data_IF_833747588699
#
_entry.id   IF_833747588699
#
_cell.length_a   1.000
_cell.length_b   1.000
_cell.length_c   1.000
_cell.angle_alpha   90.00
_cell.angle_beta   90.00
_cell.angle_gamma   90.00
#
_symmetry.space_group_name_H-M   'P 1'
#
loop_
_entity.id
_entity.type
_entity.pdbx_description
1 polymer ?
#
# COMPACT_ATOMS: atom_id res chain seq x y z
N UNK A 1 2.33 29.94 -5.68
CA UNK A 1 2.97 29.31 -5.75
C UNK A 1 2.94 28.37 -7.24
N UNK A 2 1.89 28.48 -7.86
CA UNK A 2 2.18 28.36 -9.11
C UNK A 2 3.09 29.01 -10.41
N UNK A 3 3.42 29.95 -9.96
CA UNK A 3 4.32 30.91 -10.02
C UNK A 3 5.50 30.20 -10.89
N UNK A 4 5.70 28.65 -10.02
CA UNK A 4 7.15 28.26 -10.19
C UNK A 4 7.15 27.01 -11.40
N UNK A 5 6.08 26.48 -11.72
CA UNK A 5 5.67 25.49 -12.18
C UNK A 5 5.46 25.63 -14.04
N UNK A 6 5.55 26.41 -14.41
CA UNK A 6 5.32 26.92 -15.89
C UNK A 6 6.31 26.55 -16.67
N UNK A 7 8.01 26.70 -15.64
CA UNK A 7 8.93 26.22 -16.18
C UNK A 7 9.92 24.90 -16.07
N UNK A 8 9.51 24.24 -15.24
CA UNK A 8 9.85 23.13 -14.63
C UNK A 8 9.01 21.90 -15.30
N UNK A 9 9.82 20.82 -15.73
CA UNK A 9 9.36 19.64 -16.74
C UNK A 9 8.51 18.53 -15.46
N UNK A 10 8.88 17.47 -15.78
CA UNK A 10 7.57 16.79 -15.01
C UNK A 10 8.19 16.35 -12.97
N UNK A 11 7.08 16.64 -12.44
CA UNK A 11 7.26 17.01 -11.00
C UNK A 11 8.20 16.08 -9.86
N UNK A 12 8.31 14.57 -10.94
CA UNK A 12 8.88 13.56 -10.37
C UNK A 12 9.98 13.57 -10.52
N UNK A 13 10.83 14.45 -11.41
CA UNK A 13 12.22 14.70 -11.66
C UNK A 13 13.24 14.79 -10.86
N UNK A 14 14.85 14.42 -10.06
CA UNK A 14 15.23 15.03 -9.36
C UNK A 14 15.22 16.55 -9.42
N UNK A 15 15.87 16.73 -10.55
CA UNK A 15 16.45 18.14 -11.06
C UNK A 15 15.15 19.39 -10.86
N UNK A 16 13.97 18.45 -11.01
CA UNK A 16 12.60 19.48 -11.14
C UNK A 16 12.03 19.90 -9.66
N UNK A 17 12.32 18.06 -8.69
CA UNK A 17 11.89 18.75 -7.39
C UNK A 17 13.25 19.11 -6.66
N UNK A 18 14.62 19.46 -7.06
CA UNK A 18 15.52 20.11 -5.94
C UNK A 18 15.26 21.93 -6.27
N UNK A 19 14.97 21.89 -7.42
CA UNK A 19 14.52 23.28 -8.12
C UNK A 19 13.27 23.90 -7.36
N UNK A 20 12.45 23.05 -7.44
CA UNK A 20 10.99 23.23 -6.56
C UNK A 20 11.41 23.54 -5.07
N UNK A 21 12.21 22.39 -3.83
CA UNK A 21 12.48 22.79 -3.10
C UNK A 21 13.37 23.86 -2.98
N UNK A 22 14.47 24.78 -3.87
CA UNK A 22 14.85 25.46 -3.53
C UNK A 22 13.98 27.11 -3.57
N UNK A 23 13.36 26.64 -4.54
CA UNK A 23 11.75 28.25 -4.58
C UNK A 23 11.36 27.74 -3.41
N UNK A 24 10.80 26.93 -2.33
CA UNK A 24 9.92 26.96 -1.41
C UNK A 24 10.77 27.35 -0.39
N UNK A 25 12.19 27.20 -0.55
CA UNK A 25 12.86 27.39 0.98
C UNK A 25 13.31 29.17 0.82
N UNK A 26 13.46 29.30 -0.21
CA UNK A 26 13.47 30.84 -0.79
C UNK A 26 11.85 32.05 -0.07
N UNK A 27 10.99 31.15 -0.03
CA UNK A 27 9.92 31.83 0.43
C UNK A 27 9.12 31.55 1.88
N UNK A 28 9.91 29.98 2.38
CA UNK A 28 9.47 30.03 3.57
C UNK A 28 10.07 31.11 4.86
N UNK A 29 9.20 31.47 5.16
CA UNK A 29 8.97 32.43 7.04
C UNK A 29 10.36 31.92 7.38
N UNK A 30 11.38 32.19 8.29
CA UNK A 30 11.88 31.30 9.23
C UNK A 30 11.35 31.25 10.48
N UNK A 31 9.75 31.81 10.97
CA UNK A 31 9.80 31.51 12.26
C UNK A 31 8.66 31.36 12.01
N UNK A 32 7.40 31.17 11.07
CA UNK A 32 6.57 30.36 10.55
C UNK A 32 6.35 29.04 9.88
N UNK A 33 7.37 28.53 9.81
CA UNK A 33 7.83 26.93 8.67
C UNK A 33 6.59 26.52 8.62
N UNK A 34 5.98 26.18 10.07
CA UNK A 34 4.88 25.49 10.06
C UNK A 34 3.40 25.42 9.27
N UNK A 35 3.47 26.66 9.91
CA UNK A 35 2.10 27.27 9.26
C UNK A 35 2.13 27.87 7.56
N UNK A 36 3.57 27.90 6.96
CA UNK A 36 3.70 27.94 5.32
C UNK A 36 3.83 27.28 5.36
N UNK A 37 4.14 25.72 5.69
CA UNK A 37 3.79 24.08 4.86
C UNK A 37 2.60 24.33 5.18
N UNK A 38 1.49 23.90 5.99
CA UNK A 38 0.44 23.62 6.27
C UNK A 38 -0.67 24.66 5.06
N UNK A 39 0.19 26.08 5.12
CA UNK A 39 -0.48 26.73 4.00
C UNK A 39 -0.88 26.39 2.50
N UNK A 40 0.70 25.80 2.27
CA UNK A 40 0.86 24.94 0.80
C UNK A 40 0.28 23.95 0.53
N UNK A 41 -0.05 23.18 1.98
CA UNK A 41 -0.63 21.82 1.32
C UNK A 41 -2.18 22.19 1.69
N UNK A 42 -2.92 22.65 2.35
CA UNK A 42 -4.47 23.18 2.07
C UNK A 42 -4.32 23.82 0.58
N UNK A 43 -3.63 24.79 0.05
CA UNK A 43 -3.84 25.56 -0.76
C UNK A 43 -3.72 24.08 -2.48
N UNK A 44 -2.75 23.47 -2.15
CA UNK A 44 -3.02 21.91 -3.43
C UNK A 44 -3.90 21.34 -2.88
N UNK A 45 -4.65 20.83 -1.65
CA UNK A 45 -5.63 20.34 -1.50
C UNK A 45 -6.93 20.48 -1.77
N UNK A 46 -7.12 22.20 -1.44
CA UNK A 46 -8.51 22.38 -1.51
C UNK A 46 -9.42 23.57 -2.23
N UNK A 47 -7.88 24.36 -3.17
CA UNK A 47 -7.72 25.27 -4.19
C UNK A 47 -7.20 24.88 -5.32
N UNK A 48 -5.77 24.75 -5.67
CA UNK A 48 -5.27 24.08 -6.64
C UNK A 48 -5.16 22.98 -7.04
N UNK A 49 -6.45 22.34 -6.87
CA UNK A 49 -6.22 20.74 -7.02
C UNK A 49 -5.42 20.28 -8.41
N UNK A 50 -4.79 19.25 -8.31
CA UNK A 50 -3.83 18.71 -9.25
C UNK A 50 -4.42 17.87 -10.01
N UNK A 51 -6.06 17.14 -10.24
CA UNK A 51 -6.56 16.23 -10.55
C UNK A 51 -7.88 16.80 -11.02
N UNK A 52 -8.28 18.16 -11.01
CA UNK A 52 -9.77 18.60 -11.15
C UNK A 52 -9.33 20.20 -12.04
N UNK A 53 -10.66 21.06 -12.11
CA UNK A 53 -10.46 22.66 -12.55
C UNK A 53 -10.04 22.66 -11.11
N UNK A 54 -9.13 23.84 -11.38
CA UNK A 54 -8.23 24.59 -10.05
C UNK A 54 -9.15 25.68 -9.78
N UNK A 55 -9.84 26.00 -8.47
CA UNK A 55 -10.53 26.71 -8.24
C UNK A 55 -10.12 28.89 -8.17
N UNK A 56 -9.69 28.60 -8.83
CA UNK A 56 -8.28 29.83 -9.13
C UNK A 56 -9.09 31.45 -8.78
N UNK A 57 -10.83 31.13 -8.90
CA UNK A 57 -11.37 32.75 -8.39
C UNK A 57 -11.40 32.59 -6.85
N UNK A 58 -11.27 31.50 -6.22
CA UNK A 58 -11.19 31.31 -4.51
C UNK A 58 -9.58 31.36 -3.89
N UNK A 59 -8.62 31.44 -5.16
CA UNK A 59 -7.64 31.72 -4.58
C UNK A 59 -6.76 32.57 -4.53
N UNK A 60 -6.09 32.52 -3.01
CA UNK A 60 -5.21 34.13 -2.42
C UNK A 60 -4.06 34.68 -3.04
N UNK A 61 -3.68 33.62 -4.28
CA UNK A 61 -2.60 34.27 -4.76
C UNK A 61 -2.83 34.27 -6.33
N UNK A 62 -4.44 34.68 -6.70
CA UNK A 62 -4.71 34.67 -8.00
C UNK A 62 -4.22 36.22 -8.68
N UNK A 63 -4.44 36.75 -7.95
CA UNK A 63 -3.42 38.25 -8.79
C UNK A 63 -2.18 38.02 -9.15
N UNK A 64 -1.41 37.00 -8.42
CA UNK A 64 0.20 37.09 -8.79
C UNK A 64 0.38 35.56 -9.59
N UNK A 65 -0.48 35.04 -9.71
CA UNK A 65 -0.65 33.67 -10.26
C UNK A 65 -0.12 33.46 -12.04
N UNK A 66 1.31 33.50 -12.12
CA UNK A 66 1.82 33.37 -13.53
C UNK A 66 0.78 32.29 -14.21
N UNK A 67 0.68 30.73 -13.90
CA UNK A 67 -0.36 29.92 -14.49
C UNK A 67 -1.66 30.57 -14.80
N UNK A 68 -2.13 30.86 -13.80
CA UNK A 68 -3.21 31.54 -13.91
C UNK A 68 -3.40 32.81 -15.56
N UNK A 69 -2.58 33.70 -14.94
CA UNK A 69 -2.53 34.68 -16.04
C UNK A 69 -2.22 34.04 -17.49
N UNK A 70 -1.79 33.08 -17.50
CA UNK A 70 -0.85 32.24 -18.53
C UNK A 70 -2.17 31.23 -19.37
N UNK A 71 -3.28 31.07 -18.72
CA UNK A 71 -4.48 30.11 -18.84
C UNK A 71 -3.86 28.39 -18.47
N UNK A 72 -2.64 28.25 -17.71
CA UNK A 72 -2.27 26.97 -17.92
C UNK A 72 -2.35 26.41 -16.68
N UNK A 73 -2.99 27.14 -15.89
CA UNK A 73 -3.50 26.31 -13.97
C UNK A 73 -3.57 25.22 -14.20
N UNK A 74 -4.98 24.33 -15.35
CA UNK A 74 -5.56 23.11 -15.27
C UNK A 74 -4.22 22.30 -16.02
N UNK A 75 -3.23 22.70 -16.71
CA UNK A 75 -2.08 21.58 -17.06
C UNK A 75 -1.54 21.28 -15.90
N UNK A 76 -1.73 21.80 -14.75
CA UNK A 76 -0.57 21.65 -13.53
C UNK A 76 -1.00 20.81 -12.58
N UNK A 77 0.02 20.26 -11.62
CA UNK A 77 1.66 19.85 -12.11
C UNK A 77 1.99 19.10 -12.93
N UNK A 78 2.83 19.11 -14.23
CA UNK A 78 3.09 18.41 -15.28
C UNK A 78 3.48 16.67 -14.37
N UNK A 79 2.82 15.86 -15.18
CA UNK A 79 3.34 14.58 -14.43
C UNK A 79 3.81 13.69 -15.40
N UNK A 80 4.27 12.59 -15.07
CA UNK A 80 5.02 11.53 -15.98
C UNK A 80 3.41 10.42 -15.87
N UNK A 81 3.12 10.19 -17.35
CA UNK A 81 2.10 9.17 -17.46
C UNK A 81 2.49 7.70 -16.25
N UNK A 82 1.15 7.32 -15.71
CA UNK A 82 1.05 6.50 -14.74
C UNK A 82 2.00 4.95 -15.73
N UNK A 83 3.03 4.63 -14.71
CA UNK A 83 3.32 3.31 -15.03
C UNK A 83 2.33 2.18 -15.03
N UNK A 84 2.22 1.08 -15.66
CA UNK A 84 1.53 0.50 -15.11
C UNK A 84 1.76 -0.79 -13.68
N UNK A 85 0.98 -1.10 -13.38
CA UNK A 85 1.31 -2.14 -12.33
C UNK A 85 1.61 -3.19 -12.91
N UNK A 86 2.26 -3.70 -11.82
CA UNK A 86 2.75 -4.78 -12.02
C UNK A 86 1.80 -5.87 -11.69
N UNK A 87 1.41 -7.14 -12.59
CA UNK A 87 0.66 -7.74 -12.06
C UNK A 87 0.98 -9.10 -11.64
N UNK A 88 0.55 -9.69 -10.19
CA UNK A 88 1.50 -10.72 -9.59
C UNK A 88 0.05 -11.62 -8.85
N UNK A 89 0.43 -12.63 -9.19
CA UNK A 89 -0.28 -13.96 -8.46
C UNK A 89 0.03 -14.10 -7.24
N UNK A 90 -0.70 -14.09 -6.09
CA UNK A 90 -0.27 -14.79 -4.57
C UNK A 90 -1.35 -16.03 -4.18
N UNK A 91 -0.61 -17.00 -3.98
CA UNK A 91 -1.15 -18.74 -2.83
C UNK A 91 -0.76 -18.12 -2.14
N UNK A 92 -2.42 -18.29 -1.22
CA UNK A 92 -2.08 -18.10 0.38
C UNK A 92 -2.74 -19.46 0.59
N UNK A 93 -2.31 -19.50 2.14
CA UNK A 93 -2.71 -20.76 2.89
C UNK A 93 -3.16 -19.91 3.77
N UNK A 94 -4.41 -20.10 4.56
CA UNK A 94 -4.83 -20.04 5.67
C UNK A 94 -5.11 -21.40 6.74
N UNK A 95 -4.08 -21.52 7.77
CA UNK A 95 -4.45 -22.09 8.48
C UNK A 95 -4.79 -22.51 9.88
N UNK A 96 -6.05 -22.75 10.18
CA UNK A 96 -6.43 -23.29 11.11
C UNK A 96 -6.46 -24.26 12.16
N UNK A 97 -5.63 -24.03 13.28
CA UNK A 97 -6.16 -25.38 14.49
C UNK A 97 -6.82 -24.78 15.83
N UNK A 98 -6.65 -25.43 16.81
CA UNK A 98 -7.15 -25.23 18.09
C UNK A 98 -6.93 -24.20 18.45
N UNK A 99 -5.83 -23.86 18.62
CA UNK A 99 -4.82 -22.36 19.08
C UNK A 99 -4.85 -21.00 18.08
N UNK A 100 -5.27 -21.67 17.45
CA UNK A 100 -6.09 -20.29 15.79
C UNK A 100 -5.84 -20.18 15.09
N UNK A 101 -5.33 -19.16 14.26
CA UNK A 101 -4.87 -19.11 12.49
C UNK A 101 -3.20 -19.09 13.03
N UNK A 102 -2.70 -19.32 11.75
CA UNK A 102 -1.24 -19.53 11.75
C UNK A 102 -0.77 -18.08 10.82
N UNK A 103 -0.07 -17.68 11.55
CA UNK A 103 0.48 -16.22 11.10
C UNK A 103 2.06 -16.28 10.72
N UNK A 104 2.72 -16.01 9.74
CA UNK A 104 3.94 -15.75 9.67
C UNK A 104 4.56 -14.11 9.30
N UNK A 105 5.66 -13.61 10.16
CA UNK A 105 6.15 -12.80 10.10
C UNK A 105 6.93 -12.51 8.87
N UNK A 106 6.43 -11.27 8.20
CA UNK A 106 7.19 -10.61 6.98
C UNK A 106 8.73 -10.11 7.14
N UNK A 107 9.44 -10.47 6.58
CA UNK A 107 10.89 -9.75 6.54
C UNK A 107 11.20 -8.30 6.74
N UNK A 108 11.83 -7.60 7.25
CA UNK A 108 12.44 -6.81 7.68
C UNK A 108 12.50 -5.45 6.49
N UNK A 109 12.21 -5.75 5.21
CA UNK A 109 12.28 -5.43 4.21
C UNK A 109 11.62 -5.53 3.27
N UNK A 110 10.75 -4.36 2.24
CA UNK A 110 10.09 -5.24 1.17
C UNK A 110 8.51 -4.73 1.67
N UNK A 111 8.10 -4.70 0.75
CA UNK A 111 5.92 -4.29 0.83
C UNK A 111 6.05 -5.56 2.29
N UNK A 112 5.17 -4.05 3.06
CA UNK A 112 4.37 -4.41 4.68
C UNK A 112 5.63 -4.95 5.15
N UNK A 113 6.80 -4.72 5.12
CA UNK A 113 7.91 -5.32 5.52
C UNK A 113 7.47 -5.23 7.34
N UNK A 114 8.02 -6.61 8.19
CA UNK A 114 7.83 -6.55 9.67
C UNK A 114 6.45 -7.00 9.98
N UNK A 115 5.44 -7.10 9.21
CA UNK A 115 4.26 -7.42 9.32
C UNK A 115 3.46 -8.80 9.78
N UNK A 116 2.52 -9.04 10.31
CA UNK A 116 2.13 -10.39 10.36
C UNK A 116 0.95 -10.49 9.13
N UNK A 117 1.42 -11.86 8.61
CA UNK A 117 0.26 -12.01 7.47
C UNK A 117 -0.23 -13.52 7.46
N UNK A 118 -1.16 -14.26 6.88
CA UNK A 118 -1.23 -15.53 6.46
C UNK A 118 -0.30 -16.05 5.79
N UNK A 119 -0.12 -17.02 5.81
CA UNK A 119 1.28 -17.73 5.16
C UNK A 119 0.93 -17.80 3.38
N UNK A 120 1.91 -17.02 2.84
CA UNK A 120 1.82 -16.81 1.05
C UNK A 120 2.96 -17.02 0.81
N UNK A 121 2.64 -17.24 -1.36
CA UNK A 121 3.88 -16.88 -1.97
C UNK A 121 3.36 -16.27 -3.02
N UNK A 122 4.55 -15.14 -2.65
CA UNK A 122 4.06 -14.16 -3.58
C UNK A 122 4.78 -14.58 -5.66
N UNK A 123 4.26 -13.89 -6.48
CA UNK A 123 4.38 -14.52 -7.74
C UNK A 123 4.10 -15.88 -8.27
N UNK A 124 3.07 -16.39 -7.48
CA UNK A 124 3.54 -17.98 -8.04
C UNK A 124 1.84 -18.03 -7.56
N UNK A 125 1.03 -18.76 -8.68
CA UNK A 125 -0.34 -19.30 -8.46
C UNK A 125 -0.06 -21.06 -8.51
N UNK A 126 0.31 -21.53 -7.49
CA UNK A 126 -0.04 -22.94 -6.63
C UNK A 126 -1.12 -23.45 -6.51
N UNK A 127 -0.59 -24.62 -7.26
CA UNK A 127 -1.98 -25.47 -6.88
C UNK A 127 -1.87 -26.30 -5.75
N UNK A 128 -2.71 -26.88 -5.24
CA UNK A 128 -3.43 -27.52 -3.94
C UNK A 128 -2.27 -28.14 -3.25
N UNK A 129 -2.00 -29.01 -4.32
CA UNK A 129 -0.71 -29.98 -3.71
C UNK A 129 0.66 -30.21 -3.45
N UNK A 130 0.97 -28.33 -4.12
CA UNK A 130 2.43 -27.75 -4.34
C UNK A 130 1.94 -27.27 -3.00
N UNK A 131 0.72 -26.25 -2.67
CA UNK A 131 0.96 -25.78 -1.00
C UNK A 131 0.91 -26.49 -0.08
N UNK A 132 0.08 -27.65 -0.04
CA UNK A 132 0.38 -29.05 0.67
C UNK A 132 1.66 -29.77 0.72
N UNK A 133 2.94 -29.42 0.10
CA UNK A 133 4.47 -29.76 0.00
C UNK A 133 4.91 -28.69 0.47
N UNK A 134 4.95 -27.57 0.57
CA UNK A 134 5.23 -26.67 0.86
C UNK A 134 5.25 -26.60 2.53
N UNK A 135 3.64 -26.31 2.97
CA UNK A 135 3.31 -26.52 3.86
C UNK A 135 4.26 -27.85 5.06
N UNK A 136 3.41 -28.82 4.27
CA UNK A 136 4.69 -30.06 5.11
C UNK A 136 6.39 -29.91 4.87
N UNK A 137 6.87 -28.89 4.07
CA UNK A 137 8.41 -28.41 3.88
C UNK A 137 8.64 -27.74 4.98
N UNK A 138 8.18 -26.68 5.67
CA UNK A 138 7.94 -25.64 6.51
C UNK A 138 8.03 -26.62 8.22
N UNK A 139 7.79 -28.00 8.14
CA UNK A 139 7.62 -28.73 9.26
C UNK A 139 6.02 -28.74 10.09
N UNK A 140 4.56 -28.51 8.88
CA UNK A 140 3.44 -28.60 9.09
C UNK A 140 3.06 -30.13 8.97
N UNK A 141 2.63 -30.31 10.01
CA UNK A 141 1.50 -31.79 9.84
C UNK A 141 0.27 -31.38 9.11
N UNK A 142 0.17 -31.38 7.93
CA UNK A 142 -1.43 -31.12 6.96
C UNK A 142 -1.94 -32.70 6.86
N UNK A 143 -2.00 -34.16 7.45
CA UNK A 143 -2.68 -34.64 7.58
C UNK A 143 -3.70 -35.60 6.43
N UNK A 144 -4.35 -35.58 6.46
CA UNK A 144 -5.60 -35.90 5.47
C UNK A 144 -6.40 -34.43 5.31
N UNK A 145 -5.99 -33.70 5.97
CA UNK A 145 -6.97 -32.61 5.85
C UNK A 145 -7.53 -31.83 4.09
N UNK A 146 -8.54 -31.78 3.91
CA UNK A 146 -9.17 -31.65 2.70
C UNK A 146 -8.88 -30.16 2.50
N UNK A 147 -8.38 -29.41 1.97
CA UNK A 147 -8.47 -28.01 1.25
C UNK A 147 -9.57 -27.33 1.04
N UNK A 148 -10.22 -26.29 1.58
CA UNK A 148 -11.17 -25.59 1.06
C UNK A 148 -10.72 -24.79 0.14
N UNK A 149 -11.59 -24.27 -0.77
CA UNK A 149 -10.74 -23.28 -1.38
C UNK A 149 -10.93 -21.88 -1.23
N UNK A 150 -10.52 -20.98 -1.04
CA UNK A 150 -10.80 -19.11 -0.83
C UNK A 150 -11.47 -18.56 -1.97
N UNK A 151 -12.04 -17.81 -1.35
CA UNK A 151 -12.50 -16.90 -2.17
C UNK A 151 -11.54 -15.49 -3.29
N UNK A 152 -11.43 -16.20 -4.66
CA UNK A 152 -10.53 -15.06 -4.85
C UNK A 152 -10.30 -13.65 -5.05
N UNK A 153 -9.33 -12.86 -4.20
CA UNK A 153 -9.30 -11.50 -4.24
C UNK A 153 -8.21 -10.75 -4.77
N UNK A 154 -8.46 -9.17 -4.64
CA UNK A 154 -7.40 -8.80 -5.50
C UNK A 154 -7.05 -7.40 -4.38
N UNK A 155 -5.91 -7.04 -4.47
CA UNK A 155 -5.43 -6.25 -3.75
C UNK A 155 -4.97 -5.17 -4.23
N UNK A 156 -4.63 -3.66 -4.52
CA UNK A 156 -3.93 -2.81 -5.36
C UNK A 156 -2.93 -2.10 -4.53
N UNK A 157 -1.85 -1.74 -4.66
CA UNK A 157 -0.41 -1.40 -3.94
C UNK A 157 -0.24 0.00 -4.90
N UNK A 158 0.44 1.23 -4.97
CA UNK A 158 1.23 1.94 -5.68
C UNK A 158 1.65 1.28 -7.03
N UNK A 159 2.64 0.32 -7.03
CA UNK A 159 3.16 -0.05 -8.44
C UNK A 159 3.18 -1.89 -8.24
N UNK A 160 2.13 -2.52 -7.68
CA UNK A 160 1.81 -4.06 -7.66
C UNK A 160 0.29 -4.24 -7.23
N UNK A 161 -0.28 -5.16 -8.40
CA UNK A 161 -1.59 -5.15 -7.60
C UNK A 161 -1.40 -7.42 -7.82
N UNK A 162 -1.72 -7.33 -6.76
CA UNK A 162 -2.14 -8.94 -6.14
C UNK A 162 -3.64 -9.33 -6.26
N UNK A 163 -2.94 -11.02 -7.35
CA UNK A 163 -4.55 -11.43 -7.54
C UNK A 163 -4.25 -12.83 -6.70
N UNK A 164 -5.40 -12.66 -5.61
CA UNK A 164 -5.21 -13.61 -4.69
C UNK A 164 -6.31 -14.60 -4.76
N UNK A 165 -5.11 -16.11 -4.54
CA UNK A 165 -6.23 -17.19 -4.36
C UNK A 165 -5.34 -18.41 -3.48
N UNK A 166 -5.66 -18.93 -3.00
CA UNK A 166 -5.50 -20.42 -2.09
C UNK A 166 -6.31 -21.49 -0.86
N UNK A 167 -6.39 -21.93 -0.19
CA UNK A 167 -6.83 -22.68 0.71
C UNK A 167 -7.15 -22.64 1.95
N UNK A 168 -7.91 -22.88 2.63
CA UNK A 168 -8.08 -22.96 3.84
C UNK A 168 -7.66 -24.73 4.49
N UNK A 169 -7.33 -24.47 5.07
CA UNK A 169 -6.92 -25.82 5.72
C UNK A 169 -7.56 -25.88 7.45
N UNK A 170 -8.02 -26.87 7.92
CA UNK A 170 -8.08 -27.59 9.35
C UNK A 170 -7.21 -28.04 9.95
N UNK A 171 -6.04 -27.64 11.11
CA UNK A 171 -5.12 -28.45 11.40
C UNK A 171 -5.11 -28.87 12.62
N UNK A 172 -4.25 -30.32 13.10
CA UNK A 172 -4.32 -30.69 14.31
C UNK A 172 -3.15 -29.76 15.28
N UNK A 173 -3.75 -29.79 16.61
CA UNK A 173 -2.90 -28.90 17.70
C UNK A 173 -1.47 -29.03 17.25
N UNK A 174 -0.75 -28.40 16.92
CA UNK A 174 0.90 -28.41 16.51
C UNK A 174 1.94 -26.70 17.08
N UNK A 175 3.12 -27.13 17.05
CA UNK A 175 4.27 -26.29 17.10
C UNK A 175 3.75 -25.16 15.96
N UNK A 176 4.18 -24.10 16.12
CA UNK A 176 4.26 -23.15 15.39
C UNK A 176 5.90 -23.35 14.47
N UNK A 177 5.75 -23.07 13.28
CA UNK A 177 7.31 -23.27 12.74
C UNK A 177 7.83 -21.74 12.75
N UNK A 178 9.61 -21.95 12.73
CA UNK A 178 10.08 -20.45 12.77
C UNK A 178 9.51 -19.59 12.24
N UNK A 179 9.50 -18.36 12.75
CA UNK A 179 9.05 -17.24 12.08
C UNK A 179 7.53 -17.48 12.02
N UNK A 180 6.86 -17.89 12.55
CA UNK A 180 5.31 -18.11 12.31
C UNK A 180 4.76 -17.99 13.97
N UNK A 181 3.34 -17.91 14.46
CA UNK A 181 2.61 -18.09 15.67
C UNK A 181 1.73 -18.47 15.00
N UNK A 182 1.11 -18.89 16.20
CA UNK A 182 -0.44 -19.52 16.31
C UNK A 182 -0.94 -18.21 16.67
N UNK A 183 -2.62 -17.63 16.20
CA UNK A 183 -2.74 -16.52 16.99
C UNK A 183 -4.08 -16.43 17.46
N UNK A 184 -4.74 -16.67 18.29
CA UNK A 184 -6.20 -16.61 18.66
C UNK A 184 -7.05 -15.68 17.93
N UNK A 185 -8.25 -15.73 17.92
CA UNK A 185 -9.39 -14.21 17.26
C UNK A 185 -9.47 -13.30 18.24
N UNK A 186 -8.96 -13.16 19.26
CA UNK A 186 -8.39 -12.39 20.28
C UNK A 186 -7.07 -11.71 20.19
N UNK A 187 -6.49 -12.78 20.12
CA UNK A 187 -5.03 -12.09 19.86
C UNK A 187 -4.86 -11.44 18.13
N UNK A 188 -5.51 -12.28 17.33
CA UNK A 188 -5.71 -11.01 16.32
C UNK A 188 -6.87 -10.21 15.77
N UNK A 189 -7.25 -9.46 16.83
CA UNK A 189 -7.61 -7.95 17.05
C UNK A 189 -6.93 -7.32 17.86
N UNK A 190 -6.24 -7.70 18.88
CA UNK A 190 -5.55 -6.84 19.96
C UNK A 190 -3.99 -6.86 19.26
N UNK A 191 -3.09 -7.47 19.07
CA UNK A 191 -1.83 -7.83 18.99
C UNK A 191 -1.47 -7.97 17.29
N UNK A 192 -1.80 -8.75 16.38
CA UNK A 192 -2.25 -9.01 15.37
C UNK A 192 -2.31 -8.59 14.58
N UNK A 193 -2.46 -7.33 14.09
CA UNK A 193 -3.55 -6.88 13.22
C UNK A 193 -2.92 -6.93 11.82
N UNK A 194 -4.02 -7.44 10.80
CA UNK A 194 -3.80 -8.13 9.66
C UNK A 194 -3.72 -6.37 8.79
N UNK A 195 -2.69 -6.77 7.94
CA UNK A 195 -2.51 -5.42 6.91
C UNK A 195 -3.80 -5.46 5.93
N UNK A 196 -4.21 -4.36 5.86
CA UNK A 196 -5.41 -4.06 4.68
C UNK A 196 -6.04 -4.75 3.39
N UNK A 197 -4.23 -5.45 2.72
CA UNK A 197 -4.05 -6.70 1.49
C UNK A 197 -4.96 -7.53 2.06
N UNK A 198 -5.26 -8.25 3.28
CA UNK A 198 -6.07 -8.84 3.32
C UNK A 198 -7.59 -9.26 3.87
N UNK A 199 -8.15 -8.26 4.33
CA UNK A 199 -9.54 -7.52 4.84
C UNK A 199 -9.88 -8.95 4.00
N UNK A 200 -10.22 -9.13 2.63
CA UNK A 200 -11.28 -10.13 2.51
C UNK A 200 -11.38 -11.20 3.26
N UNK A 201 -9.96 -12.02 3.74
CA UNK A 201 -9.79 -13.22 4.53
C UNK A 201 -10.39 -12.82 5.77
N UNK A 202 -9.86 -11.57 6.19
CA UNK A 202 -9.79 -11.27 7.60
C UNK A 202 -11.34 -11.76 8.31
N UNK A 203 -12.44 -11.67 7.28
CA UNK A 203 -13.68 -11.98 8.01
C UNK A 203 -13.95 -13.47 8.14
N UNK A 204 -12.89 -14.48 7.44
CA UNK A 204 -12.92 -15.89 7.74
C UNK A 204 -11.82 -16.29 9.16
N UNK A 205 -11.19 -15.12 9.66
CA UNK A 205 -10.34 -15.39 10.96
C UNK A 205 -11.11 -14.80 12.07
N UNK A 206 -11.91 -14.15 11.84
CA UNK A 206 -12.40 -13.36 13.13
C UNK A 206 -14.11 -13.46 13.48
#
# INVERSE_FOLDING_TARGET
>A
MSVSYTHLGIITEPAVKKAFTARVMEHQPPDAAGDYNQALMELGALVCVPNGAPLCEKCPLAAVCRARAAGTAPELPHKAAPKPRRMEPVTLALLESPAGFLLQQRPAKGLLAGLWQPVLWEGEALADGEVLARLRAMGLDTGCAAPDALPAAKHIFSHIEWYMSGILLHLPAQSAPAGCVWASREALQAEYTLPGAFKSYKKLMV
#
